data_IF_924848394564
#
_entry.id   IF_924848394564
#
_cell.length_a   1.000
_cell.length_b   1.000
_cell.length_c   1.000
_cell.angle_alpha   90.00
_cell.angle_beta   90.00
_cell.angle_gamma   90.00
#
_symmetry.space_group_name_H-M   'P 1'
#
loop_
_entity.id
_entity.type
_entity.pdbx_description
1 polymer ?
#
# COMPACT_ATOMS: atom_id res chain seq x y z
N UNK A 1 -3.98 2.51 26.24
CA UNK A 1 -3.12 1.84 25.57
C UNK A 1 -3.47 2.16 23.89
N UNK A 2 -2.85 2.66 23.20
CA UNK A 2 -2.67 2.83 21.49
C UNK A 2 -3.14 1.40 20.97
N UNK A 3 -3.75 0.82 20.09
CA UNK A 3 -4.51 0.31 19.63
C UNK A 3 -4.02 0.26 17.94
N UNK A 4 -2.91 -0.43 16.90
CA UNK A 4 -3.33 -0.71 15.77
C UNK A 4 -3.49 -1.92 14.73
N UNK A 5 -3.69 -1.34 13.66
CA UNK A 5 -3.73 -2.52 12.82
C UNK A 5 -3.25 -1.87 11.30
N UNK A 6 -2.48 -3.46 10.88
CA UNK A 6 -2.07 -2.63 9.36
C UNK A 6 -2.07 -4.14 8.20
N UNK A 7 -2.30 -3.63 7.11
CA UNK A 7 -1.82 -4.14 5.75
C UNK A 7 -1.69 -3.51 4.59
N UNK A 8 -0.23 -4.18 4.22
CA UNK A 8 0.41 -3.96 3.08
C UNK A 8 0.37 -4.69 1.81
N UNK A 9 0.00 -4.20 0.55
CA UNK A 9 -0.11 -5.04 -0.62
C UNK A 9 0.10 -3.89 -2.02
N UNK A 10 0.24 -5.12 -2.92
CA UNK A 10 -0.15 -4.33 -3.98
C UNK A 10 -1.16 -4.00 -4.77
N UNK A 11 -1.29 -2.68 -5.72
CA UNK A 11 -2.05 -2.39 -6.39
C UNK A 11 -1.97 -1.13 -7.40
N UNK A 12 -2.47 -1.66 -8.49
CA UNK A 12 -2.33 -0.09 -9.47
C UNK A 12 -3.08 1.33 -8.51
N UNK A 13 -2.51 2.25 -9.40
CA UNK A 13 -3.42 3.35 -8.45
C UNK A 13 -4.35 3.29 -8.77
N UNK A 14 -4.97 3.47 -9.85
CA UNK A 14 -5.85 3.47 -10.85
C UNK A 14 -7.30 2.46 -10.25
N UNK A 15 -6.77 1.21 -9.50
CA UNK A 15 -7.65 0.42 -8.37
C UNK A 15 -8.40 1.21 -6.96
N UNK A 16 -6.96 2.42 -6.65
CA UNK A 16 -7.37 2.18 -5.17
C UNK A 16 -8.56 2.80 -4.93
N UNK A 17 -9.07 4.12 -5.47
CA UNK A 17 -9.92 4.65 -4.91
C UNK A 17 -11.39 3.55 -4.77
N UNK A 18 -11.68 2.73 -6.32
CA UNK A 18 -12.43 1.78 -5.96
C UNK A 18 -12.51 0.71 -4.78
N UNK A 19 -11.47 0.30 -4.51
CA UNK A 19 -10.69 -0.76 -2.88
C UNK A 19 -11.47 0.27 -1.64
N UNK A 20 -10.95 1.06 -1.93
CA UNK A 20 -11.54 1.85 -0.67
C UNK A 20 -13.06 2.09 -0.68
N UNK A 21 -13.11 2.54 -1.67
CA UNK A 21 -15.03 2.74 -1.72
C UNK A 21 -15.66 1.65 -1.54
N UNK A 22 -15.36 0.47 -1.89
CA UNK A 22 -15.57 -1.20 -1.32
C UNK A 22 -15.66 -1.03 -0.39
N UNK A 23 -14.43 -0.95 0.72
CA UNK A 23 -13.66 -1.36 1.77
C UNK A 23 -14.26 -0.23 3.59
N UNK A 24 -14.90 1.16 2.44
CA UNK A 24 -15.76 1.83 3.74
C UNK A 24 -16.95 1.69 2.84
N UNK A 25 -17.44 1.12 1.91
CA UNK A 25 -19.05 0.75 1.96
C UNK A 25 -19.64 0.62 3.19
N UNK A 26 -20.70 2.05 3.53
CA UNK A 26 -21.39 2.59 4.78
C UNK A 26 -21.14 2.63 6.00
N UNK A 27 -20.33 2.95 5.33
CA UNK A 27 -19.29 4.41 6.67
C UNK A 27 -19.28 5.50 5.77
N UNK A 28 -19.79 6.41 6.82
CA UNK A 28 -19.40 7.69 6.43
C UNK A 28 -18.21 8.41 7.25
N UNK A 29 -17.08 9.01 6.14
CA UNK A 29 -15.97 8.91 6.58
C UNK A 29 -15.50 10.18 5.99
N UNK A 30 -14.84 10.97 6.83
CA UNK A 30 -13.90 12.43 5.52
C UNK A 30 -12.81 12.43 5.41
N UNK A 31 -11.95 12.41 4.45
CA UNK A 31 -10.77 12.40 4.05
C UNK A 31 -10.23 13.78 3.87
N UNK A 32 -8.61 13.80 4.76
CA UNK A 32 -7.94 14.66 4.51
C UNK A 32 -6.57 14.17 4.00
N UNK A 33 -6.24 14.64 2.88
CA UNK A 33 -5.08 14.41 2.48
C UNK A 33 -3.77 15.25 2.92
N UNK A 34 -3.18 14.38 3.10
CA UNK A 34 -1.58 15.06 3.95
C UNK A 34 -0.51 14.88 2.98
N UNK A 35 0.11 16.29 2.84
CA UNK A 35 1.38 16.29 1.48
C UNK A 35 2.50 16.22 2.93
N UNK A 36 3.58 15.89 1.81
CA UNK A 36 5.11 15.81 3.10
C UNK A 36 5.66 17.38 2.86
N UNK A 37 5.15 18.45 2.46
CA UNK A 37 4.96 19.52 2.73
C UNK A 37 4.06 20.31 3.73
N UNK A 38 3.55 19.53 4.86
CA UNK A 38 2.53 19.56 5.89
C UNK A 38 1.31 20.50 5.30
N UNK A 39 0.76 20.38 4.22
CA UNK A 39 -0.56 20.58 3.71
C UNK A 39 -1.29 19.89 3.72
N UNK A 40 -2.93 20.08 4.20
CA UNK A 40 -3.80 19.66 4.49
C UNK A 40 -4.83 19.92 3.50
N UNK A 41 -5.52 19.50 2.80
CA UNK A 41 -6.96 19.13 1.82
C UNK A 41 -7.83 18.29 2.06
N UNK A 42 -8.70 18.90 2.55
CA UNK A 42 -10.11 18.08 2.94
C UNK A 42 -10.67 17.43 1.44
N UNK A 43 -11.03 16.84 1.55
CA UNK A 43 -10.95 15.82 0.25
C UNK A 43 -12.91 15.04 -0.18
N UNK A 44 -13.27 15.67 -0.96
CA UNK A 44 -14.71 14.79 -1.16
C UNK A 44 -14.06 13.31 -1.52
N UNK A 45 -15.30 12.96 -1.30
CA UNK A 45 -15.32 11.21 -1.13
C UNK A 45 -14.78 10.65 -2.48
N UNK A 46 -15.51 11.11 -3.26
CA UNK A 46 -15.48 11.22 -4.92
C UNK A 46 -13.93 11.21 -5.81
N UNK A 47 -13.34 12.08 -4.74
CA UNK A 47 -11.85 12.57 -5.30
C UNK A 47 -10.36 11.97 -4.85
N UNK A 48 -11.07 10.66 -3.84
CA UNK A 48 -9.56 10.56 -3.11
C UNK A 48 -8.77 9.27 -4.10
N UNK A 49 -9.24 9.04 -4.95
CA UNK A 49 -8.72 8.28 -6.26
C UNK A 49 -7.32 9.57 -6.69
N UNK A 50 -7.80 10.70 -7.20
CA UNK A 50 -6.94 11.46 -8.01
C UNK A 50 -5.45 11.96 -6.80
N UNK A 51 -6.00 11.66 -5.28
CA UNK A 51 -4.75 12.15 -4.30
C UNK A 51 -3.93 11.01 -4.68
N UNK A 52 -4.57 10.19 -4.03
CA UNK A 52 -3.43 8.77 -3.92
C UNK A 52 -3.00 8.57 -5.33
N UNK A 53 -3.22 8.94 -6.78
CA UNK A 53 -1.91 9.26 -7.67
C UNK A 53 -0.91 9.60 -7.82
N UNK A 54 -0.74 10.56 -6.71
CA UNK A 54 0.22 11.86 -6.54
C UNK A 54 1.18 11.24 -5.67
N UNK A 55 2.37 11.74 -5.75
CA UNK A 55 3.50 10.84 -5.12
C UNK A 55 3.72 11.54 -3.64
N UNK A 56 3.91 11.06 -2.97
CA UNK A 56 4.20 11.84 -1.58
C UNK A 56 2.74 12.08 -0.76
N UNK A 57 1.91 11.72 -0.62
CA UNK A 57 0.36 11.83 -0.40
C UNK A 57 0.09 10.79 0.26
N UNK A 58 -0.50 11.24 1.93
CA UNK A 58 -1.13 10.25 2.53
C UNK A 58 -2.85 10.68 2.25
N UNK A 59 -3.19 9.99 2.82
CA UNK A 59 -4.13 9.94 3.17
C UNK A 59 -5.12 9.67 4.49
N UNK A 60 -5.91 10.25 5.43
CA UNK A 60 -6.04 10.14 6.18
C UNK A 60 -7.89 9.94 6.44
N UNK A 61 -8.78 9.03 6.79
CA UNK A 61 -10.18 8.67 7.10
C UNK A 61 -10.60 8.92 8.65
N UNK A 62 -11.79 10.07 8.90
CA UNK A 62 -11.88 10.05 9.70
C UNK A 62 -13.68 9.62 9.79
N UNK A 63 -14.17 9.09 11.23
CA UNK A 63 -15.54 8.94 11.28
C UNK A 63 -16.12 10.29 11.75
N UNK A 64 -15.32 11.35 12.43
CA UNK A 64 -16.42 12.35 12.68
C UNK A 64 -15.21 13.27 12.04
N UNK A 65 -15.97 14.77 12.06
CA UNK A 65 -15.32 15.64 11.36
C UNK A 65 -14.09 16.39 12.07
N UNK A 66 -12.98 16.27 11.55
CA UNK A 66 -11.37 16.62 12.14
C UNK A 66 -11.53 18.05 12.58
N UNK A 67 -10.29 18.08 13.69
CA UNK A 67 -10.37 19.62 13.96
C UNK A 67 -9.04 20.30 13.14
N UNK A 68 -9.72 21.19 12.41
CA UNK A 68 -9.30 21.97 11.38
C UNK A 68 -8.48 23.06 12.18
N UNK A 69 -7.27 23.36 12.41
CA UNK A 69 -6.84 24.84 13.41
C UNK A 69 -6.01 25.21 11.74
N UNK A 70 -6.33 26.41 11.79
CA UNK A 70 -5.26 27.53 10.84
C UNK A 70 -3.66 27.67 11.52
N UNK A 71 -4.07 27.12 12.63
CA UNK A 71 -2.26 26.37 12.70
C UNK A 71 -1.41 25.86 11.90
N UNK A 72 0.30 26.30 11.74
CA UNK A 72 0.76 25.78 10.83
C UNK A 72 1.03 24.17 11.88
N UNK A 73 0.12 23.11 11.80
CA UNK A 73 0.89 22.19 12.31
C UNK A 73 1.82 21.36 11.32
N UNK A 74 2.79 20.29 11.69
CA UNK A 74 2.97 19.12 10.71
C UNK A 74 2.06 17.66 11.15
N UNK A 75 2.48 16.95 9.71
CA UNK A 75 1.24 16.28 9.66
C UNK A 75 1.04 15.54 11.32
N UNK A 76 2.18 14.71 12.00
CA UNK A 76 2.07 14.61 13.35
C UNK A 76 1.19 14.79 14.07
N UNK A 77 1.36 16.06 14.60
CA UNK A 77 1.00 17.23 15.22
C UNK A 77 -0.45 16.98 14.96
N UNK A 78 -1.23 17.14 13.53
CA UNK A 78 -2.36 17.06 13.13
C UNK A 78 -2.75 15.90 13.65
N UNK A 79 -2.32 14.69 13.12
CA UNK A 79 -2.79 13.38 14.08
C UNK A 79 -2.88 13.09 15.22
N UNK A 80 -1.62 13.58 15.99
CA UNK A 80 -1.97 13.53 17.62
C UNK A 80 -2.82 14.49 17.95
N UNK A 81 -3.44 15.53 17.30
CA UNK A 81 -4.94 16.02 17.89
C UNK A 81 -6.29 15.76 17.18
N UNK A 82 -6.11 14.87 16.26
CA UNK A 82 -7.11 13.84 15.05
C UNK A 82 -6.65 12.09 15.82
N UNK A 83 -6.78 11.75 17.08
CA UNK A 83 -7.00 10.42 17.02
C UNK A 83 -7.99 9.78 16.03
N UNK A 84 -7.48 8.83 16.07
CA UNK A 84 -8.54 7.23 15.38
C UNK A 84 -8.95 7.40 13.71
N UNK A 85 -7.88 7.38 12.95
CA UNK A 85 -8.13 7.37 11.45
C UNK A 85 -7.71 6.41 11.03
N UNK A 86 -8.03 6.18 9.97
CA UNK A 86 -7.80 5.22 8.83
C UNK A 86 -6.77 5.68 8.02
N UNK A 87 -5.33 4.94 7.68
CA UNK A 87 -4.34 6.12 6.90
C UNK A 87 -4.31 5.01 5.93
N UNK A 88 -4.40 5.65 4.72
CA UNK A 88 -4.22 4.63 3.50
C UNK A 88 -2.67 5.60 2.31
N UNK A 89 -1.45 5.11 2.34
CA UNK A 89 -0.70 5.43 1.57
C UNK A 89 -0.30 4.45 0.59
N UNK A 90 0.63 5.00 -0.52
CA UNK A 90 1.95 5.05 -1.17
C UNK A 90 3.20 4.52 -0.46
N UNK A 91 3.03 3.18 -0.40
CA UNK A 91 4.87 4.04 0.29
C UNK A 91 5.78 3.75 -0.88
N UNK A 92 5.60 2.69 -1.85
CA UNK A 92 6.75 3.27 -2.96
C UNK A 92 6.06 2.85 -4.23
N UNK A 93 5.89 4.90 -5.33
CA UNK A 93 5.89 5.00 -6.12
C UNK A 93 6.65 4.30 -7.37
N UNK A 94 6.07 3.71 -8.14
CA UNK A 94 7.31 3.24 -9.39
C UNK A 94 6.53 3.77 -10.48
N UNK A 95 7.32 4.39 -11.88
CA UNK A 95 7.18 5.22 -13.00
C UNK A 95 6.49 4.00 -13.82
N UNK A 96 4.97 3.75 -13.53
CA UNK A 96 4.39 3.05 -14.36
C UNK A 96 3.79 1.94 -13.98
N UNK A 97 2.70 1.85 -13.41
CA UNK A 97 1.37 0.81 -13.19
C UNK A 97 1.31 0.13 -11.63
N UNK A 98 1.79 0.16 -10.84
CA UNK A 98 2.15 -0.76 -9.19
C UNK A 98 3.00 0.04 -7.84
N UNK A 99 1.79 -0.03 -7.45
CA UNK A 99 2.06 0.70 -5.95
C UNK A 99 2.68 -0.23 -4.66
N UNK A 100 3.57 -0.70 -4.21
CA UNK A 100 3.17 -0.87 -2.70
C UNK A 100 2.28 0.33 -1.78
N UNK A 101 1.51 -0.57 -1.44
CA UNK A 101 0.24 -0.08 -0.63
C UNK A 101 0.01 -0.05 0.78
N UNK A 102 0.14 0.68 1.75
CA UNK A 102 -0.13 0.55 3.23
C UNK A 102 -1.58 1.01 3.84
N UNK A 103 -2.82 0.51 4.36
CA UNK A 103 -3.40 0.72 4.63
C UNK A 103 -3.37 0.16 6.53
N UNK A 104 -3.81 1.48 7.06
CA UNK A 104 -3.35 0.98 8.68
C UNK A 104 -4.47 1.76 9.86
N UNK A 105 -4.71 1.68 10.77
CA UNK A 105 -5.14 2.60 11.87
C UNK A 105 -4.61 2.64 12.73
N UNK A 106 -4.67 3.40 13.30
CA UNK A 106 -4.40 4.11 15.11
C UNK A 106 -5.52 4.47 15.50
N UNK A 107 -5.53 4.16 16.86
CA UNK A 107 -6.85 4.44 17.45
C UNK A 107 -6.55 3.89 19.14
N UNK A 108 -7.30 5.44 19.99
CA UNK A 108 -7.00 4.89 21.63
C UNK A 108 -8.33 4.76 21.67
N UNK A 109 -9.09 4.65 20.85
CA UNK A 109 -10.58 4.42 21.65
C UNK A 109 -11.30 2.80 21.38
N UNK A 110 -11.65 1.92 21.62
CA UNK A 110 -12.18 0.51 21.44
C UNK A 110 -13.12 0.66 20.36
N UNK A 111 -13.83 1.56 20.49
CA UNK A 111 -15.40 1.32 19.26
C UNK A 111 -14.42 1.81 18.39
N UNK A 112 -13.94 2.81 18.29
CA UNK A 112 -13.18 3.86 16.70
C UNK A 112 -12.37 2.34 15.84
N UNK A 113 -11.51 1.62 17.14
CA UNK A 113 -10.36 0.29 16.39
C UNK A 113 -11.12 -0.23 16.02
N UNK A 114 -12.05 -0.82 17.17
CA UNK A 114 -12.92 -2.28 16.09
C UNK A 114 -13.35 -1.51 14.51
N UNK A 115 -14.43 -0.37 14.82
CA UNK A 115 -14.75 0.01 13.66
C UNK A 115 -13.54 -0.39 12.32
N UNK A 116 -11.99 -0.12 12.50
CA UNK A 116 -11.26 0.29 11.66
C UNK A 116 -10.58 -1.18 11.59
N UNK A 117 -10.79 -2.15 12.40
CA UNK A 117 -10.49 -3.64 12.28
C UNK A 117 -11.35 -4.20 10.92
N UNK A 118 -12.66 -3.75 11.55
CA UNK A 118 -13.46 -4.19 10.25
C UNK A 118 -12.99 -3.91 8.80
N UNK A 119 -12.85 -2.49 8.87
CA UNK A 119 -12.38 -2.60 7.48
C UNK A 119 -10.86 -2.96 7.13
N UNK A 120 -10.20 -3.10 7.85
CA UNK A 120 -8.78 -3.85 7.27
C UNK A 120 -8.97 -5.36 7.17
N UNK A 121 -9.69 -5.55 7.94
CA UNK A 121 -10.53 -7.23 7.76
C UNK A 121 -10.91 -7.44 6.54
N UNK A 122 -12.08 -6.68 5.93
CA UNK A 122 -12.52 -6.47 4.41
C UNK A 122 -11.49 -6.35 3.73
N UNK A 123 -10.84 -5.34 3.60
CA UNK A 123 -9.77 -4.96 2.31
C UNK A 123 -9.24 -6.46 2.26
N UNK A 124 -8.39 -7.18 3.83
CA UNK A 124 -7.77 -8.29 3.83
C UNK A 124 -8.60 -9.76 3.19
N UNK A 125 -9.69 -9.45 3.21
CA UNK A 125 -10.62 -10.80 2.96
C UNK A 125 -10.74 -10.57 0.97
N UNK A 126 -10.74 -9.81 0.67
CA UNK A 126 -10.91 -8.69 -0.86
C UNK A 126 -9.60 -8.97 -1.87
N UNK A 127 -8.53 -9.34 -1.20
CA UNK A 127 -7.67 -9.18 -1.93
C UNK A 127 -6.71 -10.94 -2.17
N UNK A 128 -5.96 -11.29 -3.35
CA UNK A 128 -5.65 -12.30 -3.51
C UNK A 128 -3.95 -12.47 -2.76
N UNK A 129 -3.95 -13.71 -2.47
CA UNK A 129 -2.70 -14.29 -1.53
C UNK A 129 -1.41 -14.78 -2.13
N UNK A 130 -0.62 -14.92 -1.23
CA UNK A 130 0.71 -15.45 -2.03
C UNK A 130 1.45 -15.04 -2.93
N UNK A 131 3.09 -15.14 -2.82
CA UNK A 131 4.20 -14.55 -3.78
C UNK A 131 5.13 -15.27 -3.18
N UNK A 132 5.87 -15.19 -4.32
CA UNK A 132 8.05 -15.62 -4.07
C UNK A 132 8.27 -14.12 -4.18
N UNK A 133 9.28 -14.15 -3.23
CA UNK A 133 10.01 -12.91 -2.99
C UNK A 133 11.49 -13.39 -3.76
N UNK A 134 12.04 -12.84 -4.76
CA UNK A 134 13.45 -12.84 -5.49
C UNK A 134 14.05 -11.67 -4.95
N UNK A 135 14.88 -12.19 -4.03
CA UNK A 135 16.29 -11.33 -3.52
C UNK A 135 17.12 -10.91 -4.56
N UNK A 136 18.48 -9.65 -4.18
CA UNK A 136 18.80 -8.80 -4.89
C UNK A 136 20.58 -10.44 -5.15
N UNK A 137 20.08 -10.72 -4.04
CA UNK A 137 21.40 -11.98 -4.70
C UNK A 137 20.62 -13.12 -5.29
N UNK A 138 19.58 -13.10 -6.08
CA UNK A 138 18.68 -14.37 -6.87
C UNK A 138 18.05 -15.51 -5.82
N UNK A 139 18.51 -15.00 -4.48
CA UNK A 139 17.65 -16.07 -3.36
C UNK A 139 16.40 -16.02 -3.62
N UNK A 140 15.19 -16.61 -3.23
CA UNK A 140 13.75 -16.85 -3.39
C UNK A 140 12.61 -17.48 -1.92
N UNK A 141 12.18 -16.94 -2.05
CA UNK A 141 12.01 -17.34 -0.49
C UNK A 141 9.99 -17.23 -1.27
N UNK A 142 9.19 -17.74 -0.41
CA UNK A 142 7.99 -18.48 -0.26
C UNK A 142 7.24 -17.06 0.85
N UNK A 143 6.53 -16.07 0.38
CA UNK A 143 5.52 -15.12 1.17
C UNK A 143 3.96 -15.58 0.93
N UNK A 144 3.62 -16.05 1.90
CA UNK A 144 2.21 -16.56 1.72
C UNK A 144 1.50 -15.41 2.00
N UNK A 145 1.95 -14.59 3.29
CA UNK A 145 1.06 -13.74 4.05
C UNK A 145 0.96 -12.27 2.80
N UNK A 146 1.98 -12.26 1.99
CA UNK A 146 1.92 -11.41 0.31
C UNK A 146 0.50 -11.38 0.45
N UNK A 147 -0.05 -9.46 -0.16
CA UNK A 147 -1.44 -9.51 -0.56
C UNK A 147 -1.21 -8.82 -1.74
N UNK A 148 -2.13 -9.16 -2.81
CA UNK A 148 -2.48 -8.04 -3.90
C UNK A 148 -3.52 -8.18 -4.39
N UNK A 149 -3.89 -6.81 -5.56
CA UNK A 149 -5.56 -6.84 -6.31
C UNK A 149 -5.23 -7.37 -7.37
N UNK A 150 -6.31 -7.51 -8.12
CA UNK A 150 -6.52 -8.33 -9.00
C UNK A 150 -6.13 -7.89 -10.16
N UNK A 151 -6.38 -5.84 -10.35
CA UNK A 151 -5.32 -5.23 -11.02
C UNK A 151 -3.58 -5.72 -11.18
N UNK A 152 -3.56 -6.01 -9.74
CA UNK A 152 -1.81 -5.91 -9.66
C UNK A 152 -1.25 -7.36 -10.25
N UNK A 153 -2.12 -8.32 -10.39
CA UNK A 153 -2.82 -9.32 -11.04
C UNK A 153 -2.48 -9.29 -12.17
N UNK A 154 -3.20 -9.02 -12.95
CA UNK A 154 -3.10 -8.45 -13.89
C UNK A 154 -1.67 -7.67 -14.89
N UNK A 155 -1.07 -6.94 -14.32
CA UNK A 155 -0.29 -5.91 -14.67
C UNK A 155 0.93 -7.14 -14.43
N UNK A 156 1.15 -8.12 -13.47
CA UNK A 156 1.75 -9.14 -13.40
C UNK A 156 1.95 -10.19 -14.79
N UNK A 157 0.78 -10.68 -15.16
CA UNK A 157 0.52 -11.40 -16.27
C UNK A 157 1.05 -10.55 -17.59
N UNK A 158 1.06 -9.77 -17.59
CA UNK A 158 1.66 -8.92 -18.87
C UNK A 158 2.99 -8.53 -18.79
N UNK A 159 3.69 -9.32 -17.82
CA UNK A 159 5.13 -9.08 -17.84
C UNK A 159 5.78 -7.84 -16.30
N UNK A 160 4.83 -7.30 -15.58
CA UNK A 160 5.41 -6.08 -14.89
C UNK A 160 6.06 -6.00 -13.50
N UNK A 161 7.03 -6.18 -13.27
CA UNK A 161 7.80 -6.40 -12.34
C UNK A 161 7.35 -6.28 -10.59
N UNK A 162 7.22 -6.92 -9.79
CA UNK A 162 6.54 -5.89 -8.50
C UNK A 162 7.77 -6.35 -7.73
N UNK A 163 8.04 -4.25 -7.37
CA UNK A 163 9.41 -4.18 -7.30
C UNK A 163 9.45 -3.24 -5.94
N UNK A 164 9.80 -3.33 -4.23
CA UNK A 164 10.12 -2.29 -3.46
C UNK A 164 10.79 -0.97 -3.39
N UNK A 165 11.84 -1.05 -4.03
CA UNK A 165 12.95 -0.72 -4.22
C UNK A 165 13.51 0.02 -5.14
N UNK A 166 13.00 0.54 -6.07
CA UNK A 166 13.43 0.88 -7.58
C UNK A 166 13.35 -0.76 -8.15
N UNK A 167 14.26 -0.67 -9.58
CA UNK A 167 14.22 -1.82 -10.69
C UNK A 167 15.16 -2.50 -9.94
N UNK A 168 16.11 -2.78 -9.40
CA UNK A 168 17.06 -3.35 -8.33
C UNK A 168 17.16 -4.04 -7.53
N UNK A 169 15.52 -3.31 -6.71
CA UNK A 169 15.19 -4.17 -5.49
C UNK A 169 14.85 -5.37 -5.56
N UNK A 170 14.39 -6.44 -4.45
CA UNK A 170 13.59 -7.40 -4.36
C UNK A 170 12.45 -7.34 -5.16
N UNK A 171 12.03 -8.85 -5.82
CA UNK A 171 10.55 -8.94 -6.57
C UNK A 171 9.89 -9.46 -6.32
N UNK A 172 8.64 -9.63 -5.83
CA UNK A 172 7.41 -10.15 -5.92
C UNK A 172 7.31 -10.68 -7.06
N UNK A 173 6.71 -12.08 -7.02
CA UNK A 173 6.29 -13.01 -8.37
C UNK A 173 5.02 -13.43 -7.64
N UNK A 174 4.09 -13.23 -8.06
CA UNK A 174 2.44 -13.69 -7.52
C UNK A 174 2.06 -15.15 -7.98
N UNK A 175 2.04 -15.29 -6.96
CA UNK A 175 1.25 -17.14 -7.15
C UNK A 175 0.38 -17.20 -7.95
N UNK A 176 -0.53 -16.52 -8.62
CA UNK A 176 -1.35 -16.07 -9.82
C UNK A 176 -0.61 -16.25 -11.34
N UNK A 177 0.20 -15.83 -11.31
CA UNK A 177 0.90 -15.51 -12.64
C UNK A 177 1.07 -17.10 -13.69
N UNK A 178 0.92 -17.28 -14.42
CA UNK A 178 1.18 -18.17 -15.25
C UNK A 178 2.88 -18.29 -15.69
N UNK A 179 3.26 -19.46 -15.69
CA UNK A 179 4.97 -19.70 -15.58
C UNK A 179 5.55 -19.01 -14.30
N UNK A 180 4.94 -18.50 -13.63
CA UNK A 180 5.28 -17.83 -12.05
C UNK A 180 7.09 -18.85 -12.21
N UNK A 181 6.51 -20.04 -11.82
CA UNK A 181 8.04 -20.64 -11.31
C UNK A 181 9.06 -20.60 -12.34
N UNK A 182 8.91 -20.59 -13.80
CA UNK A 182 10.12 -20.29 -14.68
C UNK A 182 10.80 -18.74 -14.28
N UNK A 183 9.42 -17.92 -14.05
CA UNK A 183 10.30 -16.92 -13.63
C UNK A 183 10.96 -16.45 -12.71
N UNK A 184 10.56 -17.26 -12.12
CA UNK A 184 12.08 -16.84 -10.10
C UNK A 184 13.02 -17.71 -10.47
N UNK A 185 13.17 -19.08 -11.44
CA UNK A 185 14.36 -19.57 -11.93
C UNK A 185 15.34 -18.87 -12.67
N UNK A 186 14.64 -18.30 -13.64
CA UNK A 186 15.42 -17.67 -14.55
C UNK A 186 15.99 -16.34 -13.73
N UNK A 187 14.60 -15.14 -12.76
CA UNK A 187 15.34 -14.06 -12.13
C UNK A 187 16.04 -14.60 -11.63
N UNK A 188 16.29 -15.51 -10.48
CA UNK A 188 16.85 -15.45 -9.86
C UNK A 188 18.68 -16.26 -10.01
N UNK A 189 18.48 -16.94 -11.72
CA UNK A 189 20.23 -17.06 -12.12
C UNK A 189 20.67 -15.85 -12.60
N UNK A 190 19.87 -14.92 -12.85
CA UNK A 190 20.41 -13.65 -13.47
C UNK A 190 20.82 -12.76 -12.15
N UNK A 191 20.08 -12.54 -11.39
CA UNK A 191 21.46 -11.96 -10.32
C UNK A 191 21.91 -12.59 -9.66
N UNK A 192 22.28 -13.86 -9.69
CA UNK A 192 23.73 -14.39 -8.99
C UNK A 192 24.00 -14.31 -9.95
N UNK A 193 24.38 -14.08 -11.27
CA UNK A 193 25.01 -13.66 -12.48
C UNK A 193 26.15 -12.54 -12.01
N UNK A 194 24.89 -11.38 -11.98
CA UNK A 194 25.25 -10.26 -11.98
C UNK A 194 26.03 -9.83 -10.43
N UNK A 195 26.04 -10.52 -9.14
CA UNK A 195 26.64 -10.68 -8.13
C UNK A 195 27.56 -10.56 -8.22
N UNK A 196 27.78 -12.02 -8.95
CA UNK A 196 29.19 -12.47 -9.04
C UNK A 196 30.16 -11.88 -9.94
N UNK A 197 29.69 -11.14 -11.00
CA UNK A 197 30.34 -10.10 -11.86
C UNK A 197 30.68 -8.59 -10.90
N UNK A 198 30.27 -8.27 -10.43
CA UNK A 198 30.52 -7.25 -9.45
C UNK A 198 31.36 -7.29 -8.23
N UNK A 199 32.13 -8.97 -7.68
CA UNK A 199 33.01 -9.17 -7.02
C UNK A 199 34.27 -8.86 -7.88
N UNK A 200 34.52 -9.12 -9.04
CA UNK A 200 35.90 -8.99 -9.62
C UNK A 200 36.77 -7.20 -10.00
N UNK A 201 36.29 -6.40 -9.40
CA UNK A 201 36.59 -4.85 -9.31
C UNK A 201 37.04 -4.17 -8.83
#
# INVERSE_FOLDING_TARGET
MTMSTRLQFHAPASEVGTLLRRWLAGLDCQGVALTFDDRRIVMERDRWDVTLSRANVYLALFRTEPFLDDRRWTNLEFMDQNPGFLSVMIMHPSDGHLNEMMIGAVASEPEGFKCWQRVVARARRSLLRGATLVGVTGVARDDRSHRYSAGALALAEEGVLMTTTGRDGPVWILDGVEGASSLVSELGAERRAAAQSHEFY
#
